data_IF_083358126601
#
_entry.id   IF_083358126601
#
_cell.length_a   1.000
_cell.length_b   1.000
_cell.length_c   1.000
_cell.angle_alpha   90.00
_cell.angle_beta   90.00
_cell.angle_gamma   90.00
#
_symmetry.space_group_name_H-M   'P 1'
#
loop_
_entity.id
_entity.type
_entity.pdbx_description
1 polymer ?
#
# COMPACT_ATOMS: atom_id res chain seq x y z
N UNK A 1 4.27 16.59 -9.76
CA UNK A 1 4.50 16.54 -8.41
C UNK A 1 5.76 17.57 -7.90
N UNK A 2 5.56 19.08 -7.34
CA UNK A 2 7.00 19.50 -7.31
C UNK A 2 7.65 18.53 -5.78
N UNK A 3 8.94 18.09 -6.07
CA UNK A 3 9.45 17.35 -5.55
C UNK A 3 10.42 18.17 -4.94
N UNK A 4 9.89 19.02 -3.56
CA UNK A 4 11.00 20.09 -3.30
C UNK A 4 12.39 19.18 -2.51
N UNK A 5 13.28 19.61 -3.19
CA UNK A 5 14.46 18.41 -1.89
C UNK A 5 14.71 19.44 -0.90
N UNK A 6 14.14 20.29 -0.22
CA UNK A 6 14.62 20.65 0.46
C UNK A 6 13.65 20.08 2.16
N UNK A 7 12.82 19.52 2.10
CA UNK A 7 11.84 18.92 2.43
C UNK A 7 12.12 17.14 2.69
N UNK A 8 12.90 16.59 1.82
CA UNK A 8 13.22 15.48 1.50
C UNK A 8 14.40 15.35 1.96
N UNK A 9 15.39 15.99 2.44
CA UNK A 9 17.20 15.87 2.56
C UNK A 9 17.03 15.04 3.92
N UNK A 10 16.11 15.07 5.37
CA UNK A 10 16.63 15.01 6.64
C UNK A 10 16.55 13.58 6.75
N UNK A 11 15.52 12.45 6.26
CA UNK A 11 15.58 11.18 6.54
C UNK A 11 16.05 10.33 5.12
N UNK A 12 16.49 9.26 5.25
CA UNK A 12 16.97 8.57 3.97
C UNK A 12 15.72 7.88 3.59
N UNK A 13 15.34 7.95 2.29
CA UNK A 13 14.42 7.84 1.43
C UNK A 13 14.10 5.95 0.92
N UNK A 14 15.59 5.68 0.82
CA UNK A 14 15.70 4.12 0.90
C UNK A 14 15.76 3.35 1.89
N UNK A 15 14.81 3.61 2.56
CA UNK A 15 13.96 2.49 3.40
C UNK A 15 12.77 2.55 3.61
N UNK A 16 12.51 1.60 3.25
CA UNK A 16 11.10 0.42 3.69
C UNK A 16 10.57 0.07 5.03
N UNK A 17 9.21 0.05 5.99
CA UNK A 17 9.15 -0.12 6.70
C UNK A 17 9.43 -1.49 7.44
N UNK A 18 9.75 -2.01 8.44
CA UNK A 18 9.72 -2.83 9.17
C UNK A 18 8.37 -4.01 8.89
N UNK A 19 8.23 -5.68 8.81
CA UNK A 19 7.22 -6.14 9.06
C UNK A 19 6.50 -5.90 10.08
N UNK A 20 7.07 -5.38 11.50
CA UNK A 20 6.55 -5.20 12.12
C UNK A 20 5.22 -4.15 12.18
N UNK A 21 6.38 -3.08 12.02
CA UNK A 21 5.38 -1.70 11.32
C UNK A 21 4.16 -1.98 10.20
N UNK A 22 4.50 -2.63 9.52
CA UNK A 22 3.59 -3.19 8.11
C UNK A 22 2.03 -3.93 8.34
N UNK A 23 2.46 -4.66 9.86
CA UNK A 23 2.12 -5.58 10.18
C UNK A 23 0.36 -4.67 11.35
N UNK A 24 1.56 -3.78 11.65
CA UNK A 24 0.64 -2.43 12.52
C UNK A 24 -0.18 -1.65 11.23
N UNK A 25 0.50 -0.95 10.00
CA UNK A 25 -0.42 -0.07 9.80
C UNK A 25 -1.43 -1.07 8.73
N UNK A 26 -1.53 -2.47 8.32
CA UNK A 26 -2.95 -3.52 8.04
C UNK A 26 -4.46 -2.79 8.06
N UNK A 27 -3.91 -2.80 9.11
CA UNK A 27 -6.06 -2.61 9.58
C UNK A 27 -6.23 -0.95 9.25
N UNK A 28 -5.43 -0.15 9.11
CA UNK A 28 -5.46 1.41 9.12
C UNK A 28 -5.76 0.97 7.50
N UNK A 29 -4.57 0.32 6.58
CA UNK A 29 -5.15 0.45 5.28
C UNK A 29 -6.68 -0.09 5.06
N UNK A 30 -6.89 -1.04 5.28
CA UNK A 30 -7.99 -1.84 4.72
C UNK A 30 -9.12 -1.24 5.13
N UNK A 31 -8.91 -0.23 6.50
CA UNK A 31 -10.33 0.68 7.21
C UNK A 31 -10.33 1.84 6.13
N UNK A 32 -9.08 2.31 5.41
CA UNK A 32 -8.75 3.40 4.66
C UNK A 32 -9.86 3.13 2.96
N UNK A 33 -9.26 1.86 2.32
CA UNK A 33 -9.52 1.24 1.33
C UNK A 33 -11.13 0.92 1.59
N UNK A 34 -11.83 0.84 2.85
CA UNK A 34 -13.57 0.64 3.05
C UNK A 34 -13.74 1.83 2.79
N UNK A 35 -13.58 2.84 3.38
CA UNK A 35 -13.81 4.03 3.33
C UNK A 35 -13.81 4.49 1.99
N UNK A 36 -12.59 4.38 0.90
CA UNK A 36 -12.77 4.48 -0.39
C UNK A 36 -14.10 4.05 -1.53
N UNK A 37 -14.08 2.61 -0.54
CA UNK A 37 -15.16 1.79 -1.30
C UNK A 37 -16.76 2.29 -1.12
N UNK A 38 -16.63 3.10 0.24
CA UNK A 38 -17.91 3.79 0.65
C UNK A 38 -18.27 4.93 -0.40
N UNK A 39 -17.18 5.41 -0.76
CA UNK A 39 -17.40 6.42 -1.94
C UNK A 39 -18.04 6.47 -3.19
N UNK A 40 -19.05 7.00 -3.84
CA UNK A 40 -19.58 6.26 -5.28
C UNK A 40 -18.18 7.02 -6.07
N UNK A 41 -17.58 8.03 -6.35
CA UNK A 41 -16.50 8.68 -6.99
C UNK A 41 -15.22 7.68 -7.16
N UNK A 42 -14.89 7.27 -5.80
CA UNK A 42 -13.64 6.56 -5.52
C UNK A 42 -13.89 5.00 -5.62
N UNK A 43 -14.61 4.30 -5.27
CA UNK A 43 -15.21 3.05 -5.65
C UNK A 43 -14.69 2.40 -6.71
N UNK A 44 -15.18 2.76 -7.66
CA UNK A 44 -14.98 2.53 -8.76
C UNK A 44 -13.14 2.20 -9.31
N UNK A 45 -12.69 3.75 -9.33
CA UNK A 45 -11.02 3.70 -9.21
C UNK A 45 -10.49 2.90 -8.49
N UNK A 46 -10.85 2.92 -7.19
CA UNK A 46 -10.33 1.65 -6.71
C UNK A 46 -10.15 0.23 -7.05
N UNK A 47 -11.21 -0.06 -7.61
CA UNK A 47 -11.17 -0.99 -7.98
C UNK A 47 -10.42 -1.41 -9.09
N UNK A 48 -10.93 -0.58 -10.13
CA UNK A 48 -9.82 -0.71 -11.67
C UNK A 48 -8.42 -0.90 -11.23
N UNK A 49 -8.02 0.13 -10.93
CA UNK A 49 -6.54 0.29 -9.64
C UNK A 49 -5.80 -1.04 -9.61
N UNK A 50 -6.82 -1.25 -8.50
CA UNK A 50 -6.42 -2.18 -7.79
C UNK A 50 -6.50 -3.60 -8.96
N UNK A 51 -7.10 -4.04 -9.69
CA UNK A 51 -7.15 -4.93 -10.34
C UNK A 51 -6.27 -5.01 -11.57
N UNK A 52 -5.53 -3.52 -11.67
CA UNK A 52 -4.53 -3.78 -12.76
C UNK A 52 -2.96 -4.09 -11.97
N UNK A 53 -3.27 -3.87 -10.66
CA UNK A 53 -1.67 -3.79 -10.38
C UNK A 53 -1.59 -5.86 -9.53
N UNK A 54 -2.77 -5.84 -9.19
CA UNK A 54 -2.93 -7.06 -8.05
C UNK A 54 -3.99 -8.06 -9.09
N UNK A 55 -3.29 -8.72 -9.49
CA UNK A 55 -4.03 -10.16 -10.22
C UNK A 55 -4.66 -11.18 -9.65
N UNK A 56 -4.72 -10.95 -8.41
CA UNK A 56 -4.85 -12.19 -7.35
C UNK A 56 -6.37 -11.40 -6.54
N UNK A 57 -6.53 -10.49 -6.42
CA UNK A 57 -7.74 -9.66 -6.02
C UNK A 57 -9.17 -10.51 -6.76
N UNK A 58 -9.87 -11.47 -6.07
CA UNK A 58 -10.55 -11.81 -7.12
C UNK A 58 -12.17 -11.93 -6.22
N UNK A 59 -12.15 -11.44 -4.64
CA UNK A 59 -13.27 -11.36 -3.94
C UNK A 59 -14.00 -10.23 -3.33
N UNK A 60 -15.15 -10.12 -3.79
CA UNK A 60 -15.38 -8.86 -3.42
C UNK A 60 -15.61 -8.36 -2.11
N UNK A 61 -16.63 -9.36 -1.54
CA UNK A 61 -16.45 -9.30 0.21
C UNK A 61 -15.61 -9.17 1.17
N UNK A 62 -14.26 -9.46 0.69
CA UNK A 62 -12.89 -9.47 1.34
C UNK A 62 -11.91 -8.61 0.63
N UNK A 63 -12.29 -7.68 -0.37
CA UNK A 63 -11.35 -6.51 -1.16
C UNK A 63 -10.37 -5.84 -0.78
N UNK A 64 -11.00 -5.03 0.23
CA UNK A 64 -10.09 -4.31 1.17
C UNK A 64 -9.18 -4.73 1.74
N UNK A 65 -9.77 -6.09 2.38
CA UNK A 65 -8.56 -6.41 3.24
C UNK A 65 -7.37 -7.72 2.75
N UNK A 66 -7.77 -7.76 1.19
CA UNK A 66 -6.90 -8.35 0.44
C UNK A 66 -5.97 -7.18 0.04
N UNK A 67 -6.61 -6.12 -0.97
CA UNK A 67 -5.37 -4.99 -1.02
C UNK A 67 -4.71 -4.71 -0.04
N UNK A 68 -5.19 -4.62 1.26
CA UNK A 68 -3.81 -4.23 2.05
C UNK A 68 -3.14 -5.52 2.50
N UNK A 69 -3.26 -5.93 2.51
CA UNK A 69 -1.97 -7.51 2.44
C UNK A 69 -1.07 -7.78 1.10
N UNK A 70 -2.14 -7.60 -0.17
CA UNK A 70 -1.23 -7.56 -1.23
C UNK A 70 -0.34 -6.38 -1.64
N UNK A 71 -0.39 -5.02 -1.04
CA UNK A 71 0.28 -3.77 -1.11
C UNK A 71 1.28 -4.30 0.69
N UNK A 72 1.01 -4.82 1.50
CA UNK A 72 2.67 -4.87 2.07
C UNK A 72 3.31 -6.06 1.72
N UNK A 73 2.62 -7.11 0.91
CA UNK A 73 3.52 -7.98 0.22
C UNK A 73 4.33 -7.19 -0.86
N UNK A 74 3.70 -6.97 -1.90
CA UNK A 74 4.41 -5.82 -2.42
C UNK A 74 5.50 -5.11 -2.32
N UNK A 75 5.38 -4.20 -0.76
CA UNK A 75 6.53 -3.69 -0.22
C UNK A 75 7.68 -4.38 0.41
N UNK A 76 7.01 -6.25 0.94
CA UNK A 76 8.15 -7.01 1.59
C UNK A 76 8.80 -7.08 0.26
N UNK A 77 8.36 -7.85 -0.95
CA UNK A 77 8.88 -8.33 -2.39
C UNK A 77 10.15 -6.74 -2.58
N UNK A 78 9.65 -6.06 -2.31
CA UNK A 78 10.37 -4.14 -2.90
C UNK A 78 11.57 -4.82 -2.27
N UNK A 79 11.50 -4.85 -0.49
CA UNK A 79 12.40 -4.64 0.49
C UNK A 79 13.61 -6.12 -0.10
N UNK A 80 13.11 -7.35 -0.40
CA UNK A 80 13.90 -8.33 -0.60
C UNK A 80 14.25 -8.22 -2.32
N UNK A 81 13.83 -7.66 -3.03
CA UNK A 81 14.71 -8.04 -4.69
C UNK A 81 15.78 -6.61 -4.33
N UNK A 82 15.60 -5.47 -3.94
CA UNK A 82 16.45 -4.64 -4.09
C UNK A 82 17.63 -4.26 -2.67
N UNK A 83 16.93 -5.34 -1.39
CA UNK A 83 18.18 -5.29 -0.29
C UNK A 83 18.39 -3.97 0.50
N UNK A 84 16.75 -3.18 0.32
CA UNK A 84 16.91 -1.96 1.10
C UNK A 84 16.74 -1.98 2.35
N UNK A 85 17.62 -1.02 3.22
CA UNK A 85 17.38 -1.17 4.62
C UNK A 85 15.78 -0.78 4.96
N UNK A 86 15.94 -1.94 6.56
CA UNK A 86 14.55 -1.36 7.28
C UNK A 86 14.21 -0.29 7.98
N UNK A 87 13.20 0.00 8.80
CA UNK A 87 12.86 0.63 9.67
C UNK A 87 11.68 0.70 10.68
#
# INVERSE_FOLDING_TARGET
>A
MPSDPKFNSHQKRDRLPTAERLAIARPHLGQTYRQYGKSASLAGVLIEDAVLRFARLQSETTFTIGLALAVIDLVEEVAELRNLARF
#
